data_IF_388841431578
#
_entry.id   IF_388841431578
#
_cell.length_a   1.000
_cell.length_b   1.000
_cell.length_c   1.000
_cell.angle_alpha   90.00
_cell.angle_beta   90.00
_cell.angle_gamma   90.00
#
_symmetry.space_group_name_H-M   'P 1'
#
loop_
_entity.id
_entity.type
_entity.pdbx_description
1 polymer ?
#
# COMPACT_ATOMS: atom_id res chain seq x y z
N UNK A 1 10.02 -23.10 47.93
CA UNK A 1 9.83 -21.44 47.02
C UNK A 1 9.90 -21.82 46.08
N UNK A 2 8.42 -21.68 45.54
CA UNK A 2 8.07 -22.61 43.84
C UNK A 2 8.47 -21.34 43.25
N UNK A 3 9.26 -21.51 41.81
CA UNK A 3 9.84 -20.55 40.64
C UNK A 3 7.94 -20.05 40.33
N UNK A 4 7.75 -19.13 40.03
CA UNK A 4 7.29 -18.57 38.78
C UNK A 4 6.76 -19.52 37.98
N UNK A 5 5.88 -20.12 37.28
CA UNK A 5 5.18 -21.04 36.16
C UNK A 5 5.14 -19.99 35.22
N UNK A 6 5.32 -20.28 33.64
CA UNK A 6 5.29 -19.36 32.68
C UNK A 6 3.77 -19.21 32.59
N UNK A 7 3.29 -18.03 32.17
CA UNK A 7 2.27 -17.97 31.16
C UNK A 7 1.67 -18.39 30.03
N UNK A 8 0.48 -18.57 29.77
CA UNK A 8 0.21 -19.25 28.37
C UNK A 8 0.82 -18.63 27.25
N UNK A 9 0.62 -17.31 27.65
CA UNK A 9 0.99 -15.83 26.49
C UNK A 9 2.38 -16.06 26.57
N UNK A 10 3.13 -15.88 27.10
CA UNK A 10 4.82 -15.99 27.27
C UNK A 10 5.14 -17.47 26.51
N UNK A 11 4.21 -18.31 27.17
CA UNK A 11 4.72 -19.67 25.90
C UNK A 11 4.44 -19.37 24.60
N UNK A 12 3.11 -18.98 24.48
CA UNK A 12 2.47 -18.64 22.85
C UNK A 12 3.37 -17.99 21.85
N UNK A 13 4.15 -16.89 23.29
CA UNK A 13 5.16 -15.78 21.98
C UNK A 13 6.28 -16.71 21.96
N UNK A 14 6.94 -16.92 22.67
CA UNK A 14 8.22 -17.41 23.03
C UNK A 14 8.43 -19.22 21.75
N UNK A 15 7.07 -19.54 21.66
CA UNK A 15 7.03 -20.97 20.41
C UNK A 15 6.76 -20.00 18.56
N UNK A 16 6.25 -18.86 19.40
CA UNK A 16 6.29 -18.52 17.72
C UNK A 16 6.93 -17.90 17.17
N UNK A 17 7.82 -17.61 18.38
CA UNK A 17 9.44 -17.01 17.59
C UNK A 17 10.15 -17.98 17.02
N UNK A 18 10.40 -18.94 17.64
CA UNK A 18 10.95 -20.25 17.41
C UNK A 18 10.32 -20.45 15.93
N UNK A 19 9.52 -21.02 15.56
CA UNK A 19 8.83 -21.01 14.44
C UNK A 19 9.08 -20.35 13.35
N UNK A 20 8.79 -18.64 13.63
CA UNK A 20 9.69 -18.10 13.10
C UNK A 20 10.71 -18.24 12.27
N UNK A 21 11.33 -17.96 13.56
CA UNK A 21 13.10 -17.68 13.45
C UNK A 21 13.18 -18.74 12.71
N UNK A 22 13.16 -20.34 12.55
CA UNK A 22 13.25 -21.60 12.41
C UNK A 22 12.90 -20.81 10.87
N UNK A 23 11.79 -21.04 10.32
CA UNK A 23 11.13 -21.32 8.78
C UNK A 23 11.51 -19.58 8.29
N UNK A 24 11.42 -18.88 8.88
CA UNK A 24 12.48 -17.53 7.79
C UNK A 24 13.49 -16.96 8.16
N UNK A 25 14.90 -17.95 8.58
CA UNK A 25 16.27 -17.99 8.70
C UNK A 25 16.80 -17.46 7.57
N UNK A 26 16.07 -17.86 6.53
CA UNK A 26 17.21 -17.25 4.98
C UNK A 26 16.57 -15.83 4.39
N UNK A 27 15.62 -15.16 5.61
CA UNK A 27 14.92 -13.88 5.18
C UNK A 27 15.66 -12.84 5.65
N UNK A 28 16.59 -13.22 6.23
CA UNK A 28 17.32 -12.28 7.36
C UNK A 28 17.93 -12.28 8.56
N UNK A 29 18.95 -11.03 8.79
CA UNK A 29 18.93 -11.29 10.71
C UNK A 29 18.27 -10.60 11.42
N UNK A 30 17.36 -11.35 12.75
CA UNK A 30 16.88 -11.13 13.47
C UNK A 30 17.22 -10.50 14.58
N UNK A 31 16.33 -9.03 14.76
CA UNK A 31 17.37 -8.30 15.70
C UNK A 31 16.36 -8.11 17.21
N UNK A 32 16.06 -8.48 17.85
CA UNK A 32 14.97 -8.17 19.09
C UNK A 32 15.54 -6.98 19.37
N UNK A 33 14.00 -6.48 19.13
CA UNK A 33 13.79 -4.81 20.22
C UNK A 33 13.63 -4.94 21.28
N UNK A 34 13.90 -3.72 21.86
CA UNK A 34 13.91 -4.33 23.85
C UNK A 34 12.63 -3.87 24.17
N UNK A 35 12.62 -4.25 25.33
CA UNK A 35 10.65 -4.15 26.01
C UNK A 35 9.99 -2.64 25.80
N UNK A 36 11.09 -1.50 25.49
CA UNK A 36 10.18 -0.79 25.19
C UNK A 36 9.10 -0.51 23.65
N UNK A 37 9.52 -0.96 23.10
CA UNK A 37 8.71 -1.29 21.88
C UNK A 37 7.61 -1.87 21.50
N UNK A 38 6.76 -1.70 22.21
CA UNK A 38 5.24 -2.19 22.89
C UNK A 38 4.22 -2.67 21.34
N UNK A 39 5.38 -2.71 20.21
CA UNK A 39 4.49 -2.96 19.26
C UNK A 39 4.91 -4.05 17.83
N UNK A 40 6.50 -4.08 18.41
CA UNK A 40 7.16 -4.79 17.21
C UNK A 40 8.46 -5.31 18.09
N UNK A 41 8.12 -6.53 17.51
CA UNK A 41 8.94 -7.63 18.14
C UNK A 41 10.51 -7.90 17.25
N UNK A 42 10.55 -7.48 16.51
CA UNK A 42 11.36 -7.82 15.77
C UNK A 42 12.30 -6.50 14.10
N UNK A 43 13.25 -6.28 14.84
CA UNK A 43 13.81 -5.43 13.27
C UNK A 43 14.89 -6.79 12.72
N UNK A 44 14.38 -6.46 11.03
CA UNK A 44 14.93 -7.64 10.32
C UNK A 44 15.26 -7.05 9.10
N UNK A 45 16.90 -7.14 9.58
CA UNK A 45 17.58 -6.92 8.12
C UNK A 45 18.24 -8.17 7.22
N UNK A 46 17.56 -7.11 5.79
CA UNK A 46 17.24 -8.61 4.66
C UNK A 46 18.95 -8.72 4.19
N UNK A 47 18.57 -10.03 3.69
CA UNK A 47 19.97 -10.75 3.01
C UNK A 47 19.66 -11.42 1.97
N UNK A 48 20.36 -10.84 0.69
CA UNK A 48 20.26 -11.07 -0.54
C UNK A 48 21.29 -11.81 -1.17
N UNK A 49 21.56 -12.98 -1.48
CA UNK A 49 22.18 -14.01 -2.15
C UNK A 49 23.83 -13.91 -0.74
N UNK A 50 23.33 -13.98 0.34
CA UNK A 50 24.59 -13.82 1.40
C UNK A 50 25.30 -13.20 1.55
N UNK A 51 24.73 -11.18 1.35
CA UNK A 51 24.82 -10.39 1.38
C UNK A 51 23.74 -9.30 2.04
N UNK A 52 24.34 -8.61 2.91
CA UNK A 52 23.43 -7.73 3.96
C UNK A 52 22.98 -6.50 2.51
N UNK A 53 21.75 -6.36 3.03
CA UNK A 53 21.35 -5.70 1.79
C UNK A 53 21.15 -4.04 2.69
N UNK A 54 21.32 -4.07 3.32
CA UNK A 54 21.08 -2.82 4.57
C UNK A 54 19.72 -2.39 4.34
N UNK A 55 18.85 -3.22 3.90
CA UNK A 55 17.51 -2.67 4.25
C UNK A 55 16.52 -3.23 5.32
N UNK A 56 16.22 -2.92 5.94
CA UNK A 56 15.40 -3.29 7.29
C UNK A 56 14.01 -3.01 7.25
N UNK A 57 13.48 -3.98 7.78
CA UNK A 57 11.70 -3.72 8.46
C UNK A 57 11.31 -4.14 9.55
N UNK A 58 10.83 -3.35 10.24
CA UNK A 58 10.24 -3.74 11.64
C UNK A 58 9.34 -4.90 11.19
N UNK A 59 9.27 -5.56 12.17
CA UNK A 59 7.88 -6.73 12.32
C UNK A 59 7.35 -6.86 13.48
N UNK A 60 5.93 -7.21 13.38
CA UNK A 60 5.26 -7.75 15.00
C UNK A 60 4.64 -9.11 14.40
N UNK A 61 4.60 -9.91 15.44
CA UNK A 61 4.35 -11.31 15.25
C UNK A 61 3.19 -11.34 16.54
N UNK A 62 1.95 -12.42 15.76
CA UNK A 62 0.76 -12.65 16.91
C UNK A 62 0.64 -14.24 16.61
N UNK A 63 0.13 -14.72 17.52
CA UNK A 63 0.17 -16.01 17.33
C UNK A 63 -0.93 -16.99 18.22
N UNK A 64 -1.51 -17.46 17.73
CA UNK A 64 -2.98 -18.40 18.12
C UNK A 64 -3.04 -19.67 17.95
N UNK A 65 -3.83 -20.65 18.45
CA UNK A 65 -3.80 -22.38 18.74
C UNK A 65 -5.22 -22.26 17.60
N UNK A 66 -4.39 -21.71 16.14
CA UNK A 66 -5.40 -21.91 14.83
C UNK A 66 -5.59 -20.34 14.58
N UNK A 67 -5.45 -20.07 13.55
CA UNK A 67 -5.57 -18.60 13.18
C UNK A 67 -7.05 -18.91 12.04
N UNK A 68 -7.85 -18.05 12.50
CA UNK A 68 -8.92 -17.40 11.97
C UNK A 68 -8.91 -17.30 10.25
N UNK A 69 -9.35 -18.10 9.48
CA UNK A 69 -9.81 -18.12 8.18
C UNK A 69 -11.03 -17.55 7.73
N UNK A 70 -11.12 -16.70 7.27
CA UNK A 70 -12.48 -16.14 6.79
C UNK A 70 -12.97 -16.79 5.17
N UNK A 71 -14.26 -16.89 4.77
CA UNK A 71 -14.66 -17.45 3.49
C UNK A 71 -13.94 -17.42 2.43
N UNK A 72 -13.16 -16.23 2.11
CA UNK A 72 -12.35 -15.87 1.08
C UNK A 72 -11.35 -16.11 1.21
N UNK A 73 -10.76 -17.26 2.24
CA UNK A 73 -9.06 -17.10 2.30
C UNK A 73 -8.58 -16.50 2.61
N UNK A 74 -8.82 -15.64 3.50
CA UNK A 74 -7.91 -14.54 3.95
C UNK A 74 -8.05 -14.74 5.76
N UNK A 75 -6.58 -14.86 6.27
CA UNK A 75 -6.40 -15.23 7.09
C UNK A 75 -6.72 -13.76 8.11
N UNK A 76 -6.73 -13.66 9.65
CA UNK A 76 -7.47 -12.42 10.32
C UNK A 76 -6.75 -12.82 11.78
N UNK A 77 -6.18 -11.72 12.45
CA UNK A 77 -6.07 -11.51 13.58
C UNK A 77 -6.75 -10.25 14.74
N UNK A 78 -7.41 -10.18 15.23
CA UNK A 78 -8.78 -9.32 15.92
C UNK A 78 -7.91 -8.99 17.33
N UNK A 79 -8.12 -7.71 18.04
CA UNK A 79 -7.70 -6.90 19.56
C UNK A 79 -6.56 -6.40 18.85
N UNK A 80 -6.71 -5.96 18.15
CA UNK A 80 -6.04 -5.12 17.66
C UNK A 80 -5.94 -3.64 17.92
N UNK A 81 -5.23 -2.83 19.07
CA UNK A 81 -5.67 -1.36 19.69
C UNK A 81 -5.50 -0.29 18.83
N UNK A 82 -6.40 0.41 18.74
CA UNK A 82 -6.79 1.63 18.11
C UNK A 82 -4.79 2.31 18.04
N UNK A 83 -4.44 2.28 19.28
CA UNK A 83 -3.29 3.22 19.73
C UNK A 83 -1.73 2.24 19.04
N UNK A 84 -1.99 0.92 18.68
CA UNK A 84 -1.10 -0.01 18.07
C UNK A 84 -1.05 0.09 16.67
N UNK A 85 -2.39 0.27 15.69
CA UNK A 85 -2.54 0.82 14.56
C UNK A 85 -1.68 1.85 14.29
N UNK A 86 -2.05 3.11 15.33
CA UNK A 86 -1.71 4.71 15.39
C UNK A 86 0.05 3.95 14.90
N UNK A 87 0.68 3.75 15.36
CA UNK A 87 1.86 3.33 16.27
C UNK A 87 2.85 2.92 15.41
N UNK A 88 1.88 1.99 14.17
CA UNK A 88 2.50 1.22 13.08
C UNK A 88 2.56 2.41 11.96
N UNK A 89 1.18 3.26 11.94
CA UNK A 89 1.30 4.07 10.88
C UNK A 89 2.43 4.71 10.94
N UNK A 90 2.64 5.35 12.58
CA UNK A 90 4.11 6.56 12.77
C UNK A 90 5.56 5.51 12.20
N UNK A 91 5.91 4.39 12.67
CA UNK A 91 6.67 3.54 12.22
C UNK A 91 6.83 3.46 10.62
N UNK A 92 5.65 3.19 9.87
CA UNK A 92 5.85 2.85 8.69
C UNK A 92 6.16 4.01 7.51
N UNK A 93 6.02 5.32 8.29
CA UNK A 93 7.05 6.74 7.39
C UNK A 93 8.41 6.67 7.34
N UNK A 94 9.03 5.43 8.21
CA UNK A 94 10.05 5.74 8.27
C UNK A 94 10.95 4.10 7.30
N UNK A 95 10.06 3.25 8.17
CA UNK A 95 10.32 1.49 7.59
C UNK A 95 9.37 0.87 7.62
N UNK A 96 9.09 -0.19 6.68
CA UNK A 96 8.24 -0.96 6.73
C UNK A 96 7.87 -1.19 7.71
N UNK A 97 6.49 -1.41 8.15
CA UNK A 97 6.08 -2.52 9.23
C UNK A 97 5.38 -3.66 8.55
N UNK A 98 5.67 -4.89 8.79
CA UNK A 98 5.02 -6.29 8.63
C UNK A 98 4.38 -6.86 9.29
N UNK A 99 3.14 -7.33 9.71
CA UNK A 99 2.68 -8.30 11.21
C UNK A 99 3.27 -10.50 10.08
N UNK A 100 3.08 -10.97 11.00
CA UNK A 100 3.36 -12.47 10.93
C UNK A 100 1.95 -12.62 11.86
N UNK A 101 1.03 -13.52 11.60
CA UNK A 101 0.50 -14.50 12.09
C UNK A 101 1.09 -15.81 12.61
N UNK A 102 1.47 -16.70 13.20
CA UNK A 102 1.91 -17.93 13.96
C UNK A 102 0.73 -18.77 14.08
N UNK A 103 -0.01 -19.38 13.44
CA UNK A 103 -0.54 -21.12 13.33
C UNK A 103 0.15 -22.00 14.46
N UNK A 104 0.07 -21.74 15.72
CA UNK A 104 0.99 -22.45 16.70
C UNK A 104 0.80 -24.19 16.63
N UNK A 105 -0.25 -24.60 15.95
CA UNK A 105 -0.88 -25.89 15.81
C UNK A 105 -0.42 -26.68 14.09
N UNK A 106 -0.49 -25.60 13.54
CA UNK A 106 0.32 -26.33 12.21
C UNK A 106 1.61 -26.06 11.61
N UNK A 107 1.99 -24.46 12.30
CA UNK A 107 2.80 -24.06 12.37
C UNK A 107 3.48 -23.03 11.24
N UNK A 108 2.26 -22.94 10.28
CA UNK A 108 1.95 -21.58 9.34
C UNK A 108 2.47 -20.80 9.71
N UNK A 109 2.63 -19.93 8.90
CA UNK A 109 3.59 -18.27 8.76
C UNK A 109 2.36 -17.78 8.00
N UNK A 110 1.61 -17.03 8.14
CA UNK A 110 0.77 -16.26 7.27
C UNK A 110 2.11 -14.47 7.69
N UNK A 111 1.85 -13.26 6.33
CA UNK A 111 2.79 -12.46 6.05
C UNK A 111 0.92 -11.19 5.86
N UNK A 112 1.91 -10.34 6.64
CA UNK A 112 0.74 -9.36 6.11
C UNK A 112 1.19 -8.22 4.61
N UNK A 113 0.59 -7.93 4.01
CA UNK A 113 1.10 -6.33 3.34
C UNK A 113 1.58 -5.17 4.20
N UNK A 114 2.33 -4.31 4.00
CA UNK A 114 3.24 -3.56 4.50
C UNK A 114 1.34 -2.55 5.52
N UNK A 115 1.87 -2.36 6.60
CA UNK A 115 0.68 -2.47 7.22
C UNK A 115 0.12 -0.65 7.58
N UNK A 116 0.65 -0.14 7.34
CA UNK A 116 0.48 1.50 7.13
C UNK A 116 -1.23 1.66 6.33
N UNK A 117 -1.43 1.14 5.16
CA UNK A 117 -2.55 1.16 4.56
C UNK A 117 -3.75 0.69 5.24
N UNK A 118 -3.53 -0.23 5.77
CA UNK A 118 -4.87 -1.05 6.46
C UNK A 118 -4.70 -0.38 7.81
N UNK A 119 -4.04 0.22 8.62
CA UNK A 119 -3.95 0.57 9.78
C UNK A 119 -4.77 1.86 9.70
N UNK A 120 -4.14 2.83 8.43
CA UNK A 120 -4.67 4.14 8.21
C UNK A 120 -6.21 4.09 8.13
N UNK A 121 -6.81 2.84 7.40
CA UNK A 121 -8.25 2.96 7.36
C UNK A 121 -8.94 2.22 8.29
N UNK A 122 -8.41 1.39 9.43
CA UNK A 122 -9.09 0.95 10.81
C UNK A 122 -8.95 1.90 11.68
N UNK A 123 -8.09 3.30 11.75
CA UNK A 123 -8.45 4.04 13.00
C UNK A 123 -10.08 4.99 12.54
N UNK A 124 -10.20 4.75 13.35
CA UNK A 124 -11.27 5.34 13.98
C UNK A 124 -12.04 5.94 14.83
N UNK A 125 -11.05 6.35 15.89
CA UNK A 125 -10.89 7.55 16.96
C UNK A 125 -11.74 6.48 18.17
N UNK A 126 -12.64 5.61 17.80
CA UNK A 126 -13.21 4.73 18.85
C UNK A 126 -11.92 4.01 19.71
N UNK A 127 -12.53 3.74 21.20
CA UNK A 127 -11.34 2.11 21.74
C UNK A 127 -11.81 1.24 21.39
N UNK A 128 -12.36 0.73 20.29
CA UNK A 128 -12.23 -0.44 19.75
C UNK A 128 -11.58 -0.98 19.38
N UNK A 129 -11.21 -2.60 19.47
CA UNK A 129 -10.19 -3.03 18.72
C UNK A 129 -10.78 -3.29 17.34
N UNK A 130 -9.39 -3.69 16.64
CA UNK A 130 -9.66 -3.91 14.80
C UNK A 130 -9.17 -5.11 14.92
N UNK A 131 -9.53 -5.68 13.36
CA UNK A 131 -8.83 -6.86 12.95
C UNK A 131 -8.21 -6.60 12.00
N UNK A 132 -6.81 -6.99 11.91
CA UNK A 132 -5.97 -6.97 10.62
C UNK A 132 -6.12 -8.27 9.69
N UNK A 133 -5.86 -8.20 8.39
CA UNK A 133 -5.84 -9.40 7.23
C UNK A 133 -4.12 -9.20 7.04
N UNK A 134 -4.12 -10.41 6.73
CA UNK A 134 -3.07 -11.40 5.86
C UNK A 134 -3.08 -11.43 4.69
N UNK A 135 -1.80 -11.63 3.72
CA UNK A 135 -2.22 -12.34 2.08
C UNK A 135 -2.63 -13.48 2.19
N UNK A 136 -3.83 -13.79 1.49
CA UNK A 136 -4.64 -15.43 1.41
C UNK A 136 -3.38 -16.38 1.11
N UNK A 137 -3.96 -17.50 1.56
CA UNK A 137 -2.99 -18.59 1.32
C UNK A 137 -2.98 -19.10 -0.30
N UNK A 138 -4.12 -18.92 -0.67
CA UNK A 138 -3.87 -19.00 -2.16
C UNK A 138 -2.83 -18.43 -3.11
N UNK A 139 -2.19 -16.78 -2.56
CA UNK A 139 -1.62 -15.74 -2.98
C UNK A 139 -0.02 -16.48 -3.05
N UNK A 140 0.06 -17.04 -2.08
CA UNK A 140 1.07 -17.47 -1.24
C UNK A 140 1.39 -18.69 -1.81
N UNK A 141 2.53 -19.26 -2.53
CA UNK A 141 2.77 -20.71 -3.59
C UNK A 141 3.94 -21.45 -2.25
N UNK A 142 3.55 -22.81 -2.12
CA UNK A 142 4.40 -23.13 -1.12
C UNK A 142 5.74 -23.08 -0.93
N UNK A 143 6.25 -22.75 0.17
CA UNK A 143 7.81 -22.54 0.31
C UNK A 143 8.45 -21.07 -0.29
N UNK A 144 7.36 -19.97 -0.90
CA UNK A 144 7.39 -18.83 -1.38
C UNK A 144 7.59 -17.70 -0.24
N UNK A 145 7.14 -18.26 0.92
CA UNK A 145 6.61 -17.11 1.99
C UNK A 145 8.38 -15.85 1.92
N UNK A 146 9.14 -16.87 2.36
CA UNK A 146 10.74 -16.13 2.01
C UNK A 146 10.38 -14.58 1.09
N UNK A 147 10.56 -15.36 0.06
CA UNK A 147 10.23 -14.43 -0.93
C UNK A 147 9.70 -13.17 -1.23
N UNK A 148 8.26 -13.76 -1.08
CA UNK A 148 7.18 -12.82 -1.01
C UNK A 148 7.46 -11.31 0.63
N UNK A 149 7.94 -11.89 1.30
CA UNK A 149 8.17 -10.96 2.36
C UNK A 149 9.18 -10.32 1.88
N UNK A 150 10.54 -10.37 1.36
CA UNK A 150 11.68 -9.86 0.73
C UNK A 150 10.92 -9.03 -0.24
N UNK A 151 9.85 -8.97 -1.04
CA UNK A 151 9.33 -8.23 -2.02
C UNK A 151 8.87 -7.56 -1.50
N UNK A 152 7.46 -7.67 -0.02
CA UNK A 152 7.20 -6.47 0.42
C UNK A 152 7.94 -5.87 1.42
N UNK A 153 9.20 -6.23 1.35
CA UNK A 153 10.27 -5.11 2.25
C UNK A 153 10.95 -4.29 1.52
N UNK A 154 11.17 -4.97 0.27
CA UNK A 154 11.93 -4.54 -0.38
C UNK A 154 11.10 -3.23 -1.55
N UNK A 155 9.55 -3.39 -1.43
CA UNK A 155 8.50 -2.65 -1.73
C UNK A 155 9.19 -0.71 -1.22
N UNK A 156 8.33 0.44 -2.49
CA UNK A 156 8.59 1.73 -1.78
C UNK A 156 7.71 1.79 -0.37
N UNK A 157 8.36 2.71 -0.03
CA UNK A 157 7.95 3.13 1.58
C UNK A 157 6.55 3.75 1.69
N UNK A 158 5.33 3.95 2.89
CA UNK A 158 4.49 4.45 2.20
C UNK A 158 4.85 5.77 2.29
N UNK A 159 5.94 6.50 2.39
CA UNK A 159 6.62 7.51 2.27
C UNK A 159 6.85 7.95 0.71
N UNK A 160 7.31 7.66 0.75
CA UNK A 160 7.49 6.98 -0.97
C UNK A 160 6.13 6.88 -1.53
N UNK A 161 5.22 6.22 -1.73
CA UNK A 161 4.20 5.92 -2.13
C UNK A 161 3.27 7.06 -2.00
N UNK A 162 3.34 7.96 -0.79
CA UNK A 162 2.25 9.37 -0.60
C UNK A 162 3.06 10.38 -1.64
N UNK A 163 4.53 10.49 -1.23
CA UNK A 163 5.15 11.80 -2.19
C UNK A 163 4.40 11.48 -3.67
N UNK A 164 4.96 10.13 -4.21
CA UNK A 164 4.72 10.13 -5.91
C UNK A 164 3.20 9.97 -6.17
N UNK A 165 2.16 9.74 -5.60
CA UNK A 165 0.97 9.99 -5.15
C UNK A 165 0.59 11.22 -5.30
N UNK A 166 1.38 12.30 -4.27
CA UNK A 166 0.95 13.77 -4.34
C UNK A 166 1.68 14.40 -5.49
N UNK A 167 2.92 13.69 -5.92
CA UNK A 167 3.05 14.20 -7.41
C UNK A 167 1.98 13.74 -8.51
N UNK A 168 1.97 12.21 -8.72
CA UNK A 168 1.47 12.24 -9.95
C UNK A 168 -0.03 12.87 -10.13
N UNK A 169 -0.90 12.74 -8.96
CA UNK A 169 -1.69 13.52 -9.14
C UNK A 169 -1.66 15.10 -9.66
N UNK A 170 -0.90 15.86 -9.06
CA UNK A 170 -0.52 17.35 -9.14
C UNK A 170 0.13 17.58 -10.88
N UNK A 171 0.79 16.61 -11.43
CA UNK A 171 1.02 16.19 -12.73
C UNK A 171 0.03 15.28 -13.57
N UNK A 172 -1.20 15.35 -13.30
CA UNK A 172 -2.32 14.21 -13.92
C UNK A 172 -2.77 14.82 -15.37
N UNK A 173 -2.57 16.27 -14.95
CA UNK A 173 -3.05 17.12 -16.70
C UNK A 173 -1.80 16.64 -17.37
N UNK A 174 -0.47 17.10 -17.09
CA UNK A 174 0.59 17.07 -17.58
C UNK A 174 0.49 15.54 -18.25
N UNK A 175 0.43 14.79 -17.57
CA UNK A 175 0.51 13.19 -18.25
C UNK A 175 -0.30 12.84 -19.22
N UNK A 176 -1.47 13.17 -19.03
CA UNK A 176 -2.55 13.38 -19.60
C UNK A 176 -2.20 13.75 -21.27
N UNK A 177 -1.92 15.48 -21.58
CA UNK A 177 -1.63 15.96 -22.23
C UNK A 177 -0.64 15.52 -23.42
N UNK A 178 0.56 14.55 -22.11
CA UNK A 178 2.08 14.07 -22.93
C UNK A 178 1.29 13.01 -23.43
N UNK A 179 0.81 12.10 -23.04
CA UNK A 179 -0.35 11.11 -24.01
C UNK A 179 -0.90 11.29 -25.31
N UNK A 180 -1.52 12.52 -25.08
CA UNK A 180 -2.25 12.85 -26.51
C UNK A 180 -1.09 13.64 -27.35
N UNK A 181 -0.30 14.58 -27.10
CA UNK A 181 1.12 14.73 -27.52
C UNK A 181 1.73 13.77 -28.88
N UNK A 182 2.16 12.42 -27.97
CA UNK A 182 2.97 11.89 -28.44
C UNK A 182 2.31 10.90 -29.32
N UNK A 183 1.29 10.87 -29.17
CA UNK A 183 0.14 10.25 -30.48
C UNK A 183 0.23 11.02 -31.55
N UNK A 184 0.05 12.55 -31.36
CA UNK A 184 -0.47 13.62 -32.54
C UNK A 184 0.96 14.02 -33.40
N UNK A 185 1.91 13.82 -32.85
CA UNK A 185 3.40 14.64 -33.71
C UNK A 185 3.96 13.24 -34.15
N UNK A 186 4.81 13.83 -35.08
CA UNK A 186 5.91 12.64 -36.18
C UNK A 186 6.28 11.62 -34.94
N UNK A 187 6.25 10.08 -35.93
CA UNK A 187 6.66 9.35 -34.84
C UNK A 187 8.29 9.22 -34.33
N UNK A 188 9.02 9.66 -35.19
CA UNK A 188 10.32 9.85 -35.46
C UNK A 188 10.74 11.40 -34.83
N UNK A 189 10.28 12.06 -34.19
CA UNK A 189 10.34 13.41 -33.67
C UNK A 189 10.69 12.90 -32.51
N UNK A 190 11.43 14.28 -31.82
CA UNK A 190 11.79 14.44 -30.09
C UNK A 190 10.56 14.07 -29.08
N UNK A 191 9.93 13.96 -28.43
CA UNK A 191 9.02 14.21 -27.66
C UNK A 191 9.34 15.98 -26.95
N UNK A 192 8.34 16.72 -26.68
CA UNK A 192 9.32 17.91 -26.20
C UNK A 192 8.78 18.23 -24.69
N UNK A 193 8.35 17.29 -24.33
CA UNK A 193 8.55 17.38 -22.58
C UNK A 193 8.96 16.17 -22.11
N UNK A 194 10.28 16.65 -21.67
CA UNK A 194 11.42 15.03 -21.46
C UNK A 194 11.55 15.12 -19.73
N UNK A 195 10.85 16.36 -19.40
CA UNK A 195 10.82 16.41 -17.79
C UNK A 195 9.82 16.18 -17.10
N UNK A 196 8.64 16.32 -17.76
CA UNK A 196 7.10 15.36 -17.79
C UNK A 196 7.40 13.95 -17.80
N UNK A 197 8.17 13.42 -18.74
CA UNK A 197 8.24 11.95 -18.89
C UNK A 197 8.83 11.43 -17.82
N UNK A 198 10.42 11.84 -17.34
CA UNK A 198 11.04 11.50 -16.38
C UNK A 198 9.94 11.88 -15.02
N UNK A 199 9.50 12.32 -14.78
CA UNK A 199 8.53 12.46 -13.24
C UNK A 199 7.41 11.39 -13.93
N UNK A 200 6.80 11.03 -14.85
CA UNK A 200 5.74 10.27 -15.25
C UNK A 200 6.37 8.59 -14.55
N UNK A 201 7.42 8.59 -15.52
CA UNK A 201 8.29 7.22 -15.33
C UNK A 201 8.76 7.12 -13.67
N UNK A 202 9.30 7.93 -13.06
CA UNK A 202 9.37 8.28 -11.59
C UNK A 202 8.41 7.89 -10.75
N UNK A 203 7.43 8.32 -10.82
CA UNK A 203 6.13 8.23 -10.14
C UNK A 203 5.39 7.04 -10.24
N UNK A 204 5.71 6.37 -11.34
CA UNK A 204 4.84 5.35 -11.84
C UNK A 204 5.80 4.22 -11.31
N UNK A 205 7.18 3.93 -11.34
CA UNK A 205 8.12 3.14 -10.65
C UNK A 205 7.97 2.92 -9.14
N UNK A 206 7.32 4.00 -8.52
CA UNK A 206 7.18 3.78 -7.23
C UNK A 206 5.39 3.51 -6.76
N UNK A 207 4.97 3.95 -7.88
CA UNK A 207 2.86 4.05 -7.29
C UNK A 207 3.07 2.09 -7.99
N UNK A 208 3.53 1.98 -9.08
CA UNK A 208 2.73 0.74 -9.80
C UNK A 208 4.16 -0.37 -9.42
N UNK A 209 4.13 -0.74 -8.47
CA UNK A 209 5.37 -1.45 -7.77
C UNK A 209 4.29 -3.12 -7.40
N UNK A 210 4.40 -4.09 -7.39
CA UNK A 210 5.26 -4.78 -7.86
C UNK A 210 5.40 -4.14 -10.16
N UNK A 211 6.21 -3.74 -10.69
CA UNK A 211 6.25 -2.87 -11.37
C UNK A 211 5.59 -3.61 -13.15
N UNK A 212 4.94 -3.35 -13.53
CA UNK A 212 4.11 -3.50 -14.59
C UNK A 212 5.17 -4.33 -15.57
N UNK A 213 4.93 -5.84 -16.22
CA UNK A 213 6.03 -6.14 -17.05
C UNK A 213 5.49 -5.50 -18.37
N UNK A 214 6.08 -4.99 -19.51
CA UNK A 214 5.94 -4.28 -20.63
C UNK A 214 6.25 -5.46 -21.55
N UNK A 215 5.65 -6.43 -22.58
CA UNK A 215 6.32 -7.21 -23.30
C UNK A 215 7.13 -7.02 -24.14
N UNK A 216 8.25 -7.58 -23.94
CA UNK A 216 10.01 -7.09 -24.83
C UNK A 216 10.14 -6.11 -24.83
N UNK A 217 10.00 -5.55 -23.36
CA UNK A 217 11.24 -4.72 -22.79
C UNK A 217 12.33 -5.35 -21.56
N UNK A 218 13.81 -4.39 -21.49
CA UNK A 218 14.38 -5.21 -20.21
C UNK A 218 13.78 -4.20 -19.38
N UNK A 219 14.54 -4.92 -18.02
CA UNK A 219 14.38 -4.02 -16.64
C UNK A 219 14.98 -2.97 -17.04
N UNK A 220 14.51 -1.69 -16.01
CA UNK A 220 14.79 -0.14 -16.56
C UNK A 220 13.91 0.50 -16.90
N UNK A 221 13.00 -0.16 -17.80
CA UNK A 221 12.28 1.18 -18.77
C UNK A 221 11.25 2.35 -18.00
N UNK A 222 11.99 2.26 -16.39
CA UNK A 222 10.98 3.49 -15.58
C UNK A 222 12.45 4.32 -15.31
N UNK A 223 13.27 4.58 -16.27
CA UNK A 223 14.31 5.47 -16.82
C UNK A 223 14.23 5.88 -18.23
N UNK A 224 14.41 7.83 -17.73
CA UNK A 224 14.67 7.88 -19.31
C UNK A 224 15.61 7.62 -19.89
N UNK A 225 16.94 7.37 -19.78
CA UNK A 225 18.20 7.16 -20.17
C UNK A 225 17.89 5.65 -20.99
N UNK A 226 16.92 4.96 -20.37
CA UNK A 226 16.99 3.95 -21.31
C UNK A 226 15.68 3.87 -22.45
N UNK A 227 15.11 4.58 -22.29
CA UNK A 227 14.04 4.95 -24.10
C UNK A 227 14.97 5.99 -24.85
N UNK A 228 16.01 7.03 -24.33
CA UNK A 228 16.54 7.45 -25.21
C UNK A 228 17.22 6.88 -26.37
N UNK A 229 17.92 5.89 -25.43
CA UNK A 229 19.11 5.19 -26.07
C UNK A 229 18.06 3.50 -27.08
N UNK A 230 16.70 3.76 -26.37
CA UNK A 230 16.40 2.70 -27.68
C UNK A 230 15.89 2.59 -28.62
N UNK A 231 16.43 4.51 -29.05
CA UNK A 231 16.00 5.48 -30.31
C UNK A 231 16.86 5.30 -31.27
N UNK A 232 18.19 4.68 -30.97
CA UNK A 232 19.38 4.30 -32.05
C UNK A 232 19.80 5.95 -32.13
N UNK A 233 19.06 6.78 -31.96
CA UNK A 233 19.41 8.47 -32.42
C UNK A 233 20.38 9.10 -32.12
N UNK A 234 21.02 9.37 -32.47
CA UNK A 234 22.44 10.36 -32.31
C UNK A 234 22.00 11.75 -31.78
N UNK A 235 20.97 12.48 -31.22
CA UNK A 235 19.94 13.14 -30.99
C UNK A 235 19.68 13.06 -29.56
N UNK A 236 20.36 13.42 -28.23
CA UNK A 236 19.75 14.12 -26.97
C UNK A 236 18.23 13.36 -27.27
N UNK A 237 17.75 12.55 -27.03
CA UNK A 237 16.33 12.63 -26.53
C UNK A 237 15.14 11.61 -26.78
N UNK A 238 13.92 11.06 -26.39
CA UNK A 238 13.19 10.09 -26.14
C UNK A 238 12.41 10.57 -27.35
N UNK A 239 12.24 9.75 -28.87
CA UNK A 239 11.43 9.86 -29.59
C UNK A 239 9.70 9.04 -29.35
N UNK A 240 8.89 9.79 -30.06
CA UNK A 240 7.40 9.81 -30.05
C UNK A 240 7.29 8.34 -29.89
N UNK A 241 7.71 7.85 -30.65
CA UNK A 241 7.24 6.41 -30.62
C UNK A 241 7.51 5.48 -29.44
N UNK A 242 8.95 6.02 -29.25
CA UNK A 242 8.60 4.98 -27.84
C UNK A 242 8.50 5.41 -26.41
N UNK A 243 8.41 6.93 -26.78
CA UNK A 243 7.63 7.61 -25.15
C UNK A 243 6.03 6.78 -25.29
N UNK A 244 5.28 6.89 -26.89
CA UNK A 244 4.26 6.03 -26.98
C UNK A 244 3.66 4.69 -26.35
N UNK A 245 4.95 3.75 -26.73
CA UNK A 245 5.22 2.62 -25.95
C UNK A 245 5.04 2.62 -24.13
N UNK A 246 5.98 3.41 -24.00
CA UNK A 246 6.22 3.46 -22.88
C UNK A 246 4.62 3.78 -21.81
N UNK A 247 4.08 5.15 -22.37
CA UNK A 247 3.21 5.81 -21.72
C UNK A 247 1.95 4.82 -21.63
N UNK A 248 1.54 4.08 -23.03
CA UNK A 248 0.55 3.26 -23.45
C UNK A 248 0.34 2.30 -22.48
N UNK A 249 1.84 1.52 -22.11
CA UNK A 249 1.92 0.56 -21.46
C UNK A 249 1.81 0.85 -19.63
N UNK A 250 1.87 2.33 -19.15
CA UNK A 250 2.28 2.22 -17.86
C UNK A 250 0.98 3.48 -17.00
N UNK A 251 0.77 3.96 -18.25
CA UNK A 251 0.15 5.08 -18.02
C UNK A 251 -1.30 4.55 -17.15
N UNK A 252 -1.81 3.37 -18.51
CA UNK A 252 -3.43 2.53 -17.35
C UNK A 252 -3.27 2.04 -16.02
N UNK A 253 -2.11 1.42 -16.08
CA UNK A 253 -1.48 0.97 -14.12
C UNK A 253 -1.61 2.09 -13.63
N UNK A 254 -1.25 2.85 -13.58
CA UNK A 254 -0.84 4.36 -13.19
C UNK A 254 -2.04 4.66 -12.69
N UNK A 255 -2.73 4.80 -13.70
CA UNK A 255 -4.17 5.32 -12.86
C UNK A 255 -5.25 4.29 -12.49
N UNK A 256 -5.37 3.15 -12.80
CA UNK A 256 -5.48 1.47 -11.86
C UNK A 256 -5.55 2.03 -10.13
N UNK A 257 -3.77 2.39 -10.09
CA UNK A 257 -3.04 2.41 -8.48
C UNK A 257 -3.67 4.10 -7.85
N UNK A 258 -3.89 5.18 -8.79
CA UNK A 258 -4.08 6.00 -8.65
C UNK A 258 -5.38 6.46 -7.93
N UNK A 259 -6.18 5.59 -8.36
CA UNK A 259 -7.72 4.93 -8.14
C UNK A 259 -7.39 4.43 -6.52
N UNK A 260 -6.95 3.70 -6.74
CA UNK A 260 -6.79 2.24 -5.39
C UNK A 260 -6.37 4.04 -4.25
N UNK A 261 -4.94 4.12 -4.68
CA UNK A 261 -4.30 5.40 -3.69
C UNK A 261 -6.03 6.11 -2.89
N UNK A 262 -6.51 6.77 -4.22
CA UNK A 262 -7.18 7.77 -3.54
C UNK A 262 -8.60 7.00 -2.69
N UNK A 263 -8.94 5.85 -3.01
CA UNK A 263 -9.89 5.17 -2.17
C UNK A 263 -9.24 4.54 -0.87
N UNK A 264 -7.91 4.19 -0.66
CA UNK A 264 -7.46 4.25 0.94
C UNK A 264 -7.53 5.50 1.15
N UNK A 265 -7.16 6.51 0.98
CA UNK A 265 -7.59 7.44 1.43
C UNK A 265 -8.13 8.28 2.30
N UNK A 266 -9.19 8.01 1.15
CA UNK A 266 -10.74 8.38 1.60
C UNK A 266 -11.19 7.56 2.08
N UNK A 267 -11.63 6.15 2.73
CA UNK A 267 -11.43 4.89 3.75
C UNK A 267 -10.79 5.37 4.75
N UNK A 268 -9.40 6.04 4.82
CA UNK A 268 -8.91 6.46 6.06
C UNK A 268 -9.10 7.52 6.32
N UNK A 269 -10.06 8.16 6.44
CA UNK A 269 -10.75 9.66 6.48
C UNK A 269 -9.96 10.25 7.62
N UNK A 270 -10.37 9.79 8.75
CA UNK A 270 -10.41 9.60 10.25
C UNK A 270 -8.98 9.84 10.90
N UNK A 271 -8.21 8.85 10.18
CA UNK A 271 -6.50 9.19 10.57
C UNK A 271 -6.06 10.44 9.88
N UNK A 272 -6.35 10.30 8.50
CA UNK A 272 -5.90 11.72 7.21
C UNK A 272 -6.18 13.08 7.42
N UNK A 273 -7.78 13.32 8.21
CA UNK A 273 -8.17 14.19 9.21
C UNK A 273 -7.20 14.91 9.80
N UNK A 274 -7.22 14.38 11.00
CA UNK A 274 -5.91 14.52 11.63
C UNK A 274 -3.98 14.51 11.42
N UNK A 275 -3.84 13.94 10.36
CA UNK A 275 -2.20 13.75 10.42
C UNK A 275 -2.11 14.65 8.97
N UNK A 276 -2.76 14.99 8.07
CA UNK A 276 -2.22 15.09 6.70
C UNK A 276 -4.10 16.13 6.14
N UNK A 277 -4.61 16.70 6.67
CA UNK A 277 -5.35 17.06 6.02
C UNK A 277 -5.39 17.38 3.91
N UNK A 278 -4.25 18.11 3.76
CA UNK A 278 -4.21 18.88 2.43
C UNK A 278 -3.78 17.34 1.73
N UNK A 279 -3.34 16.37 2.02
CA UNK A 279 -3.44 14.63 1.22
C UNK A 279 -4.86 14.61 1.26
N UNK A 280 -5.26 14.49 2.14
CA UNK A 280 -6.86 14.05 2.31
C UNK A 280 -7.73 15.19 0.99
N UNK A 281 -7.23 16.14 1.06
CA UNK A 281 -8.34 17.58 0.39
C UNK A 281 -7.71 16.64 -1.04
N UNK A 282 -6.50 16.70 -1.53
CA UNK A 282 -5.67 16.56 -2.66
C UNK A 282 -6.53 14.96 -3.56
N UNK A 283 -6.87 14.15 -2.23
CA UNK A 283 -7.21 12.83 -3.05
C UNK A 283 -8.81 13.25 -3.04
N UNK A 284 -9.44 14.12 -2.65
CA UNK A 284 -10.85 13.78 -2.57
C UNK A 284 -11.31 14.89 -3.62
N UNK A 285 -10.38 15.76 -4.22
CA UNK A 285 -11.22 17.04 -5.10
C UNK A 285 -10.53 16.33 -6.52
N UNK A 286 -9.59 15.47 -6.60
CA UNK A 286 -8.72 15.06 -7.69
C UNK A 286 -9.33 14.75 -8.66
N UNK A 287 -10.09 14.76 -9.98
CA UNK A 287 -10.53 14.12 -10.55
C UNK A 287 -9.87 12.88 -11.71
N UNK A 288 -9.89 11.65 -11.53
CA UNK A 288 -9.21 10.75 -12.44
C UNK A 288 -10.62 9.86 -12.91
N UNK A 289 -10.20 9.08 -13.99
CA UNK A 289 -11.06 8.22 -14.89
C UNK A 289 -11.68 7.40 -14.44
N UNK A 290 -12.65 7.16 -14.82
CA UNK A 290 -13.04 5.59 -14.31
C UNK A 290 -12.87 4.38 -14.95
N UNK A 291 -12.31 4.07 -16.30
CA UNK A 291 -11.92 3.67 -16.19
C UNK A 291 -10.38 3.94 -17.11
N UNK A 292 -9.46 2.44 -17.47
CA UNK A 292 -8.25 2.42 -18.20
C UNK A 292 -7.98 2.40 -19.53
N UNK A 293 -9.41 2.73 -20.37
CA UNK A 293 -9.60 2.23 -21.89
C UNK A 293 -9.29 3.44 -22.20
N UNK A 294 -8.21 3.12 -23.88
CA UNK A 294 -7.99 4.54 -24.87
C UNK A 294 -8.96 5.02 -24.52
N UNK A 295 -10.15 4.81 -24.86
CA UNK A 295 -11.41 5.57 -25.23
C UNK A 295 -11.61 6.48 -23.84
N UNK A 296 -11.28 6.47 -23.56
CA UNK A 296 -11.81 6.99 -22.15
C UNK A 296 -10.47 7.92 -21.74
N UNK A 297 -9.12 7.20 -21.77
CA UNK A 297 -7.95 8.11 -21.68
C UNK A 297 -7.97 9.37 -23.49
N UNK A 298 -8.37 8.93 -24.18
CA UNK A 298 -8.41 9.91 -24.73
C UNK A 298 -9.42 11.24 -24.79
N UNK A 299 -10.59 10.81 -24.24
CA UNK A 299 -11.91 11.75 -23.94
C UNK A 299 -11.16 12.43 -22.95
N UNK A 300 -10.29 12.31 -22.41
CA UNK A 300 -9.91 12.87 -21.08
C UNK A 300 -8.71 13.74 -20.94
N UNK A 301 -8.48 14.26 -21.95
CA UNK A 301 -7.59 15.24 -22.50
C UNK A 301 -8.81 16.85 -22.48
N UNK A 302 -10.25 16.70 -22.99
CA UNK A 302 -10.82 17.78 -23.41
C UNK A 302 -11.42 17.89 -22.78
N UNK A 303 -11.77 16.67 -21.54
CA UNK A 303 -12.84 16.41 -20.70
C UNK A 303 -11.91 17.25 -19.09
N UNK A 304 -10.73 17.57 -19.02
CA UNK A 304 -10.07 17.31 -17.48
C UNK A 304 -10.16 18.79 -17.06
N UNK A 305 -10.34 19.80 -18.09
CA UNK A 305 -10.85 21.18 -17.38
C UNK A 305 -12.24 21.12 -16.70
N UNK A 306 -13.00 20.73 -17.53
CA UNK A 306 -14.31 20.16 -17.17
C UNK A 306 -14.87 19.56 -16.09
N UNK A 307 -14.15 18.64 -15.74
CA UNK A 307 -14.42 18.00 -14.64
C UNK A 307 -13.32 18.63 -13.38
N UNK A 308 -12.97 19.03 -13.70
CA UNK A 308 -11.17 19.68 -12.53
C UNK A 308 -12.12 20.91 -11.75
N UNK A 309 -12.90 21.58 -13.16
CA UNK A 309 -13.82 23.10 -12.66
C UNK A 309 -15.25 22.86 -11.76
N UNK A 310 -15.63 20.95 -11.50
CA UNK A 310 -16.99 20.96 -11.33
C UNK A 310 -16.80 21.71 -9.80
N UNK A 311 -18.08 22.24 -9.03
CA UNK A 311 -17.92 22.14 -7.77
C UNK A 311 -18.09 20.92 -6.89
N UNK A 312 -16.78 20.68 -6.06
CA UNK A 312 -17.13 19.42 -5.32
C UNK A 312 -17.52 19.84 -4.20
N UNK A 313 -18.32 18.66 -3.20
CA UNK A 313 -18.76 19.38 -2.16
C UNK A 313 -17.58 19.36 -1.35
N UNK A 314 -17.30 20.59 -0.84
CA UNK A 314 -15.80 20.65 -0.19
C UNK A 314 -15.68 20.18 0.57
N UNK A 315 -14.52 19.97 1.05
CA UNK A 315 -13.65 18.51 2.01
C UNK A 315 -14.51 17.72 3.74
N UNK A 316 -14.66 19.93 3.83
CA UNK A 316 -15.98 19.75 5.11
C UNK A 316 -16.95 19.23 5.10
N UNK A 317 -17.47 19.12 4.15
CA UNK A 317 -18.85 18.75 4.03
C UNK A 317 -18.87 16.85 3.68
N UNK A 318 -17.84 16.70 2.91
CA UNK A 318 -17.48 15.25 3.30
C UNK A 318 -17.50 14.64 4.52
N UNK A 319 -16.37 15.46 5.00
CA UNK A 319 -15.99 14.62 6.81
C UNK A 319 -17.02 14.56 7.71
N UNK A 320 -17.85 15.48 7.46
CA UNK A 320 -19.04 15.81 7.88
C UNK A 320 -20.09 15.03 8.01
N UNK A 321 -20.68 14.65 6.46
CA UNK A 321 -21.38 12.96 6.61
C UNK A 321 -20.62 12.06 6.96
N UNK A 322 -19.40 12.01 7.01
CA UNK A 322 -18.73 10.71 7.13
C UNK A 322 -18.88 10.56 8.81
N UNK A 323 -18.87 11.30 9.54
CA UNK A 323 -19.12 11.69 10.57
C UNK A 323 -20.52 11.16 11.11
N UNK A 324 -21.50 12.10 10.72
CA UNK A 324 -23.06 11.71 10.47
C UNK A 324 -22.96 10.05 10.47
N UNK A 325 -22.44 9.57 9.31
CA UNK A 325 -22.69 7.98 9.39
C UNK A 325 -21.92 7.21 9.91
N UNK A 326 -20.67 7.64 10.60
CA UNK A 326 -20.03 7.24 11.67
C UNK A 326 -21.17 7.21 13.36
N UNK A 327 -21.54 8.21 13.75
CA UNK A 327 -22.98 8.10 14.27
C UNK A 327 -23.96 7.16 14.47
N UNK A 328 -24.57 7.31 13.72
CA UNK A 328 -25.38 6.53 12.76
C UNK A 328 -25.11 5.21 13.05
N UNK A 329 -24.12 4.49 12.97
CA UNK A 329 -23.46 2.82 12.81
C UNK A 329 -23.64 2.65 14.24
N UNK A 330 -23.30 3.67 15.00
CA UNK A 330 -22.46 3.49 16.14
C UNK A 330 -23.88 3.39 17.28
N UNK A 331 -24.83 4.25 16.89
CA UNK A 331 -26.53 4.62 17.08
C UNK A 331 -27.41 2.84 17.02
N UNK A 332 -27.03 2.64 15.84
CA UNK A 332 -27.72 1.28 15.10
C UNK A 332 -27.02 -0.07 15.96
N UNK A 333 -26.08 0.07 15.98
CA UNK A 333 -25.12 -1.28 16.67
C UNK A 333 -25.50 -1.18 18.41
N UNK A 334 -25.79 0.16 19.16
CA UNK A 334 -26.16 -0.02 20.42
C UNK A 334 -27.91 -0.80 20.77
N UNK A 335 -28.61 0.04 19.70
CA UNK A 335 -29.65 -0.59 19.13
C UNK A 335 -29.71 -1.99 19.34
N UNK A 336 -29.24 -2.57 18.37
CA UNK A 336 -29.00 -4.32 18.14
C UNK A 336 -28.62 -5.11 19.53
N UNK A 337 -27.81 -4.41 20.19
CA UNK A 337 -26.92 -4.78 21.44
C UNK A 337 -27.82 -4.86 22.67
N UNK A 338 -28.80 -3.95 22.51
CA UNK A 338 -29.93 -4.16 23.73
C UNK A 338 -31.16 -5.26 22.93
N UNK A 339 -31.16 -5.24 22.14
CA UNK A 339 -32.61 -6.32 21.41
C UNK A 339 -31.74 -7.65 21.58
N UNK A 340 -30.32 -7.60 21.53
CA UNK A 340 -30.02 -9.40 22.03
C UNK A 340 -30.10 -9.55 23.48
N UNK A 341 -29.25 -8.55 24.22
CA UNK A 341 -30.01 -8.80 25.29
C UNK A 341 -31.21 -9.03 25.95
N UNK A 342 -32.20 -8.65 25.39
CA UNK A 342 -34.03 -8.67 25.40
C UNK A 342 -34.20 -10.31 25.18
N UNK A 343 -34.00 -10.55 24.06
CA UNK A 343 -34.38 -11.81 23.26
C UNK A 343 -33.43 -12.78 24.45
N UNK A 344 -32.50 -13.04 25.19
CA UNK A 344 -31.46 -13.66 25.89
C UNK A 344 -32.20 -14.26 27.41
N UNK A 345 -33.11 -12.72 28.18
CA UNK A 345 -33.39 -12.85 28.98
C UNK A 345 -35.28 -13.27 28.62
#
# INVERSE_FOLDING_TARGET
MDLPARTVQKKSESDSYAILLYKLRELGVFRNMTESDYGIDFEIELVINNIMSGRYFKAQVKSADGITIRKDDVPTVGGVKQSTLAYWCELSQLSHVLAFAVDLSSEEIYVSLPLFWQSSTLIDGTSRSKTIEFVPSKHIPAGRLVDITRQLAMAPSARDEMQAFQYAVKYFRNFIQMRYDVHQYDAGGIMPEPVTFDTFLRVSSVLTFPHVQIPGYAPGYFNTNYWSKKGGSLEDGVMNIHARSAIGAILPELIKRLRIFKMRILDGWYYWESRNRSLLALAYDTPLPADESEATLDAWEEQYDKVARRPSLGLSMYIQKKKEEQEEEKRQRVERARDRKSRSA
#
